data_IF_401741569942
#
_entry.id   IF_401741569942
#
_cell.length_a   1.000
_cell.length_b   1.000
_cell.length_c   1.000
_cell.angle_alpha   90.00
_cell.angle_beta   90.00
_cell.angle_gamma   90.00
#
_symmetry.space_group_name_H-M   'P 1'
#
loop_
_entity.id
_entity.type
_entity.pdbx_description
1 polymer ?
#
# COMPACT_ATOMS: atom_id res chain seq x y z
N UNK A 1 4.66 -3.50 2.27
CA UNK A 1 5.91 -3.78 2.19
C UNK A 1 6.54 -2.04 2.19
N UNK A 2 7.61 -2.01 2.94
CA UNK A 2 8.23 -0.88 3.13
C UNK A 2 9.03 -0.41 1.82
N UNK A 3 8.86 0.79 1.08
CA UNK A 3 9.79 1.17 -0.02
C UNK A 3 10.85 1.63 0.20
N UNK A 4 12.18 1.33 -0.45
CA UNK A 4 13.53 1.76 -0.12
C UNK A 4 13.23 3.15 -0.99
N UNK A 5 13.75 3.81 0.56
CA UNK A 5 13.76 5.28 0.30
C UNK A 5 12.83 6.37 0.34
N UNK A 6 11.88 5.71 1.00
CA UNK A 6 10.27 6.09 1.29
C UNK A 6 10.08 5.68 2.75
N UNK A 7 11.00 5.92 3.85
CA UNK A 7 11.12 5.34 5.29
C UNK A 7 9.95 6.37 5.34
N UNK A 8 9.63 7.66 5.35
CA UNK A 8 8.64 8.62 6.00
C UNK A 8 7.24 7.99 5.02
N UNK A 9 7.45 8.04 3.95
CA UNK A 9 5.69 7.20 3.29
C UNK A 9 5.60 5.86 4.32
N UNK A 10 6.97 4.93 4.03
CA UNK A 10 6.46 3.80 4.47
C UNK A 10 5.92 3.49 6.06
N UNK A 11 6.50 4.20 7.03
CA UNK A 11 6.12 4.38 8.29
C UNK A 11 5.20 4.90 8.43
N UNK A 12 4.11 6.37 7.52
CA UNK A 12 3.16 6.41 7.59
C UNK A 12 1.75 5.74 7.39
N UNK A 13 2.30 4.97 6.41
CA UNK A 13 1.28 3.78 5.86
C UNK A 13 1.44 2.84 6.85
N UNK A 14 2.20 2.29 7.45
CA UNK A 14 2.08 1.31 8.33
C UNK A 14 1.31 1.91 9.71
N UNK A 15 1.47 2.92 10.09
CA UNK A 15 0.88 3.54 11.24
C UNK A 15 -0.45 3.48 11.19
N UNK A 16 -1.36 3.39 10.16
CA UNK A 16 -2.35 3.67 9.78
C UNK A 16 -3.58 2.34 9.84
N UNK A 17 -2.42 1.23 10.02
CA UNK A 17 -2.60 -0.23 10.49
C UNK A 17 -3.15 0.10 11.77
N UNK A 18 -2.12 0.22 12.17
CA UNK A 18 -2.42 0.11 14.19
C UNK A 18 -3.26 1.43 14.16
N UNK A 19 -3.62 2.62 14.26
CA UNK A 19 -4.32 3.90 13.76
C UNK A 19 -5.59 2.82 13.76
N UNK A 20 -6.10 1.96 12.54
CA UNK A 20 -7.43 1.55 12.73
C UNK A 20 -7.46 0.35 13.37
N UNK A 21 -6.72 -0.30 13.84
CA UNK A 21 -7.30 -1.47 14.94
C UNK A 21 -7.32 -0.84 16.27
N UNK A 22 -6.93 0.33 16.29
CA UNK A 22 -7.32 1.08 18.08
C UNK A 22 -8.33 1.80 17.42
N UNK A 23 -8.32 2.25 16.90
CA UNK A 23 -9.95 2.90 16.47
C UNK A 23 -11.16 2.40 16.66
N UNK A 24 -11.01 0.81 15.79
CA UNK A 24 -11.61 -0.19 16.16
C UNK A 24 -12.53 -0.75 17.85
N UNK A 25 -11.60 -0.97 17.97
CA UNK A 25 -11.65 -1.24 19.73
C UNK A 25 -12.12 0.01 20.23
N UNK A 26 -12.28 1.14 20.30
CA UNK A 26 -12.62 2.41 20.96
C UNK A 26 -14.26 2.52 20.61
N UNK A 27 -14.38 2.27 19.18
CA UNK A 27 -15.68 2.72 19.06
C UNK A 27 -16.28 1.23 18.72
N UNK A 28 -16.24 0.10 19.35
CA UNK A 28 -16.94 -0.76 19.61
C UNK A 28 -18.37 -0.73 20.44
N UNK A 29 -19.17 -0.86 19.29
CA UNK A 29 -20.89 -0.98 20.38
C UNK A 29 -21.31 0.20 19.68
N UNK A 30 -20.50 1.38 19.33
CA UNK A 30 -21.40 2.74 19.11
C UNK A 30 -21.90 2.68 17.81
N UNK A 31 -22.08 1.20 16.97
CA UNK A 31 -22.39 1.58 15.79
C UNK A 31 -21.66 1.97 14.52
N UNK A 32 -20.69 2.30 14.67
CA UNK A 32 -19.33 2.86 13.81
C UNK A 32 -18.42 1.57 13.42
N UNK A 33 -18.33 1.47 12.31
CA UNK A 33 -17.32 0.33 11.28
C UNK A 33 -16.37 1.20 11.02
N UNK A 34 -15.35 0.77 11.03
CA UNK A 34 -13.74 1.17 10.85
C UNK A 34 -12.99 0.41 9.73
N UNK A 35 -12.92 0.40 8.98
CA UNK A 35 -12.38 -0.27 7.82
C UNK A 35 -10.77 0.35 6.82
N UNK A 36 -9.81 -1.16 6.50
CA UNK A 36 -9.13 -0.07 6.26
C UNK A 36 -8.56 -0.74 4.61
N UNK A 37 -8.80 -0.10 3.47
CA UNK A 37 -8.08 -0.55 2.14
C UNK A 37 -7.05 -0.66 1.84
N UNK A 38 -6.20 -1.47 1.53
CA UNK A 38 -4.87 -1.55 0.94
C UNK A 38 -4.30 -1.51 -0.32
N UNK A 39 -4.50 -0.82 -1.20
CA UNK A 39 -4.44 -1.20 -2.80
C UNK A 39 -2.42 -1.48 -2.27
N UNK A 40 -2.24 -1.87 -3.35
CA UNK A 40 -1.19 -2.34 -4.12
C UNK A 40 -0.82 -1.11 -4.62
N UNK A 41 0.25 -1.58 -5.85
CA UNK A 41 0.85 -0.79 -6.95
C UNK A 41 -0.41 -0.13 -7.99
N UNK A 42 -0.84 0.86 -7.61
CA UNK A 42 -1.92 1.90 -8.57
C UNK A 42 -1.52 2.49 -10.09
N UNK A 43 -2.14 2.03 -11.22
CA UNK A 43 -1.88 3.36 -12.08
C UNK A 43 -2.20 4.68 -11.96
N UNK A 44 -1.57 5.29 -11.54
CA UNK A 44 -2.32 6.67 -11.09
C UNK A 44 -1.06 7.57 -11.25
N UNK A 45 -1.19 8.89 -10.75
CA UNK A 45 -0.02 10.12 -11.00
C UNK A 45 0.56 10.23 -9.20
N UNK A 46 0.20 8.91 -8.67
CA UNK A 46 1.61 9.14 -7.44
C UNK A 46 2.30 9.22 -7.31
N UNK A 47 3.30 9.09 -8.56
CA UNK A 47 4.74 8.96 -9.01
C UNK A 47 5.12 10.15 -9.57
N UNK A 48 4.57 11.24 -9.57
CA UNK A 48 4.65 12.09 -10.54
C UNK A 48 5.24 12.81 -9.36
N UNK A 49 4.79 12.59 -8.04
CA UNK A 49 4.72 13.81 -6.54
C UNK A 49 5.24 13.28 -5.72
N UNK A 50 6.02 11.45 -6.10
CA UNK A 50 6.50 10.60 -4.13
C UNK A 50 8.00 11.58 -4.39
N UNK A 51 8.03 11.27 -3.24
CA UNK A 51 9.74 12.02 -2.53
C UNK A 51 10.42 10.80 -2.21
N UNK A 52 11.64 10.44 -2.75
CA UNK A 52 12.34 9.26 -3.04
C UNK A 52 13.57 10.51 -2.18
N UNK A 53 14.73 9.85 -0.34
CA UNK A 53 15.19 10.54 0.00
C UNK A 53 16.54 9.69 -0.23
N UNK A 54 16.94 9.20 -0.88
CA UNK A 54 18.34 8.09 -1.31
C UNK A 54 18.61 9.62 -2.12
N UNK A 55 20.33 8.94 -2.35
CA UNK A 55 21.17 9.99 -3.15
C UNK A 55 20.80 10.17 -4.48
N UNK A 56 20.01 9.35 -4.92
CA UNK A 56 19.63 9.65 -6.54
C UNK A 56 18.07 9.57 -6.34
N UNK A 57 17.05 10.41 -5.56
CA UNK A 57 15.88 10.24 -5.63
C UNK A 57 15.03 10.37 -6.52
N UNK A 58 15.56 11.64 -7.92
CA UNK A 58 15.18 11.58 -8.79
C UNK A 58 14.90 10.34 -10.06
N UNK A 59 16.38 9.71 -10.13
CA UNK A 59 16.77 8.74 -10.85
C UNK A 59 16.19 7.40 -10.35
N UNK A 60 15.93 7.08 -8.72
CA UNK A 60 15.49 6.18 -8.32
C UNK A 60 13.67 6.04 -8.30
N UNK A 61 13.15 6.94 -8.78
CA UNK A 61 11.69 7.72 -8.73
C UNK A 61 11.37 7.56 -10.34
N UNK A 62 12.26 7.60 -10.99
CA UNK A 62 11.86 7.33 -12.63
C UNK A 62 11.99 5.93 -12.70
N UNK A 63 13.31 5.15 -12.10
CA UNK A 63 13.77 3.66 -12.61
C UNK A 63 12.25 2.63 -11.97
N UNK A 64 11.81 3.40 -10.37
CA UNK A 64 10.63 3.10 -10.25
C UNK A 64 9.66 3.00 -10.99
N UNK A 65 9.00 4.12 -11.50
CA UNK A 65 7.71 4.36 -12.39
C UNK A 65 7.75 3.98 -13.51
N UNK A 66 8.83 3.84 -14.31
CA UNK A 66 8.80 2.85 -15.53
C UNK A 66 8.94 1.20 -14.95
N UNK A 67 9.32 0.75 -13.99
CA UNK A 67 9.40 -0.41 -13.43
C UNK A 67 7.64 -0.87 -13.05
N UNK A 68 6.79 0.12 -12.54
CA UNK A 68 5.53 0.17 -12.40
C UNK A 68 4.88 0.39 -13.87
N UNK A 69 5.05 0.84 -14.64
CA UNK A 69 4.52 1.05 -15.90
C UNK A 69 4.53 -0.16 -16.75
N UNK A 70 5.40 -1.06 -17.05
CA UNK A 70 5.80 -2.37 -17.25
C UNK A 70 5.34 -3.78 -16.54
N UNK A 71 5.29 -3.94 -15.28
CA UNK A 71 4.48 -4.66 -14.72
C UNK A 71 3.08 -4.46 -14.90
N UNK A 72 2.66 -6.20 -15.44
CA UNK A 72 1.10 -6.36 -15.15
C UNK A 72 -0.01 -6.33 -14.20
N UNK A 73 0.78 -6.47 -13.37
CA UNK A 73 0.15 -6.81 -11.92
C UNK A 73 -0.27 -5.31 -11.20
N UNK A 74 -0.07 -3.84 -12.19
CA UNK A 74 -0.25 -2.74 -11.40
C UNK A 74 -2.41 -2.27 -11.58
N UNK A 75 -2.66 -2.03 -10.33
CA UNK A 75 -4.31 -2.22 -9.80
C UNK A 75 -4.55 -0.69 -10.87
N UNK A 76 -6.07 -0.56 -11.25
CA UNK A 76 -6.52 0.55 -11.57
C UNK A 76 -7.13 1.59 -10.84
N UNK A 77 -7.51 2.69 -10.67
CA UNK A 77 -8.23 3.57 -9.48
C UNK A 77 -9.53 2.81 -9.40
N UNK A 78 -10.23 2.49 -10.50
CA UNK A 78 -11.22 1.45 -10.66
C UNK A 78 -12.05 0.67 -10.02
N UNK A 79 -10.54 -0.72 -9.91
CA UNK A 79 -10.38 -1.97 -8.75
C UNK A 79 -10.55 -0.99 -7.50
N UNK A 80 -9.47 -0.28 -7.37
CA UNK A 80 -9.49 0.21 -5.42
C UNK A 80 -10.90 1.15 -5.24
N UNK A 81 -11.41 1.43 -6.11
CA UNK A 81 -12.73 2.24 -6.15
C UNK A 81 -14.12 1.06 -5.60
N UNK A 82 -13.75 0.05 -5.89
CA UNK A 82 -14.62 -1.15 -5.99
C UNK A 82 -14.48 -1.90 -4.94
N UNK A 83 -13.07 -2.12 -4.50
CA UNK A 83 -12.75 -2.46 -2.75
C UNK A 83 -12.91 -1.91 -2.05
N UNK A 84 -12.79 -0.30 -2.40
CA UNK A 84 -13.24 0.69 -1.25
C UNK A 84 -15.24 0.61 -0.77
N UNK A 85 -15.74 0.82 -2.27
CA UNK A 85 -17.46 0.04 -2.05
C UNK A 85 -17.75 -1.18 -1.10
N UNK A 86 -17.04 -2.04 -1.74
CA UNK A 86 -17.30 -3.49 -1.35
C UNK A 86 -16.53 -3.78 0.68
N UNK A 87 -15.49 -2.92 0.86
CA UNK A 87 -14.87 -2.92 2.10
C UNK A 87 -16.44 -2.48 3.21
N UNK A 88 -17.10 -1.31 2.50
CA UNK A 88 -17.99 -0.06 3.14
C UNK A 88 -19.16 -1.23 3.16
N UNK A 89 -19.33 -1.95 2.40
CA UNK A 89 -20.52 -2.57 2.18
C UNK A 89 -20.69 -4.15 3.07
N UNK A 90 -19.97 -4.76 3.56
CA UNK A 90 -19.64 -5.89 3.92
C UNK A 90 -19.19 -5.62 5.42
N UNK A 91 -19.22 -4.38 5.22
CA UNK A 91 -18.09 -3.88 7.05
C UNK A 91 -17.18 -5.07 7.41
N UNK A 92 -15.78 -4.85 5.92
CA UNK A 92 -14.88 -5.85 6.38
C UNK A 92 -13.64 -4.97 7.19
N UNK A 93 -13.39 -5.42 8.16
CA UNK A 93 -12.00 -4.81 8.95
C UNK A 93 -10.82 -4.11 7.90
N UNK A 94 -10.40 -5.30 6.97
CA UNK A 94 -9.20 -5.22 5.53
C UNK A 94 -9.79 -5.62 4.70
N UNK A 95 -9.40 -4.75 3.56
CA UNK A 95 -9.27 -5.37 2.32
C UNK A 95 -7.97 -5.26 1.38
N UNK A 96 -7.23 -5.79 1.33
CA UNK A 96 -5.83 -6.05 0.26
C UNK A 96 -6.38 -5.91 -1.25
N UNK A 97 -5.98 -4.42 -2.02
CA UNK A 97 -6.53 -4.62 -3.17
C UNK A 97 -5.33 -5.39 -4.38
N UNK A 98 -5.87 -6.12 -5.15
CA UNK A 98 -4.05 -7.00 -5.71
C UNK A 98 -4.13 -7.91 -5.22
N UNK A 99 -4.10 -9.54 -5.56
CA UNK A 99 -3.86 -10.55 -4.75
C UNK A 99 -1.85 -11.19 -5.49
N UNK A 100 -1.34 -10.59 -5.95
CA UNK A 100 0.05 -10.77 -6.18
C UNK A 100 0.90 -9.40 -4.73
N UNK A 101 0.13 -8.38 -4.94
CA UNK A 101 0.71 -7.80 -3.61
C UNK A 101 0.17 -7.83 -2.55
N UNK A 102 -1.26 -8.27 -2.34
CA UNK A 102 -1.52 -8.74 -0.91
C UNK A 102 -0.65 -10.30 -0.72
N UNK A 103 -0.33 -10.99 -1.41
CA UNK A 103 0.84 -12.33 -1.64
C UNK A 103 2.30 -12.04 -0.77
N UNK A 104 2.79 -10.61 -1.50
CA UNK A 104 3.88 -10.11 -1.38
C UNK A 104 3.84 -9.63 0.50
N UNK A 105 3.05 -8.86 0.48
CA UNK A 105 3.02 -8.48 2.08
C UNK A 105 2.46 -9.69 2.75
N UNK A 106 2.04 -10.39 3.16
CA UNK A 106 2.33 -11.78 3.96
C UNK A 106 3.47 -12.26 3.83
N UNK A 107 4.12 -12.67 2.37
CA UNK A 107 5.21 -12.93 2.66
C UNK A 107 6.39 -12.14 3.13
N UNK A 108 6.30 -10.90 2.82
CA UNK A 108 7.19 -9.67 3.47
C UNK A 108 7.02 -10.10 5.58
N UNK A 109 5.56 -10.26 5.78
CA UNK A 109 5.14 -10.17 7.46
C UNK A 109 5.86 -11.78 7.92
N UNK A 110 5.96 -12.51 7.17
CA UNK A 110 6.34 -13.97 7.33
C UNK A 110 7.92 -13.90 7.24
N UNK A 111 8.64 -13.73 6.58
CA UNK A 111 9.90 -14.00 6.29
C UNK A 111 11.04 -12.77 6.07
N UNK A 112 10.21 -11.27 6.45
CA UNK A 112 11.29 -10.75 6.57
C UNK A 112 11.70 -9.92 5.53
N UNK A 113 11.96 -10.66 4.49
CA UNK A 113 12.25 -10.72 3.15
C UNK A 113 11.51 -9.63 2.49
N UNK A 114 12.18 -8.34 2.11
CA UNK A 114 11.49 -7.51 1.30
C UNK A 114 12.26 -6.91 0.11
N UNK A 115 10.97 -7.66 -0.76
CA UNK A 115 11.38 -7.45 -2.18
C UNK A 115 11.48 -6.09 -2.71
N UNK A 116 11.04 -4.95 -2.37
CA UNK A 116 11.32 -3.41 -2.53
C UNK A 116 12.66 -3.13 -1.78
N UNK A 117 13.23 -3.67 -1.00
CA UNK A 117 14.54 -3.26 -0.93
C UNK A 117 15.50 -3.37 -1.99
N UNK A 118 15.33 -4.07 -3.43
CA UNK A 118 16.41 -4.71 -3.43
C UNK A 118 16.77 -3.29 -4.99
N UNK A 119 17.99 -2.89 -5.46
CA UNK A 119 18.37 -1.88 -6.13
C UNK A 119 17.33 -1.98 -7.33
N UNK A 120 16.65 -0.83 -7.78
CA UNK A 120 16.30 -0.67 -9.10
C UNK A 120 17.53 -0.09 -10.07
N UNK A 121 18.34 -1.49 -10.43
CA UNK A 121 19.79 -1.48 -11.18
C UNK A 121 19.64 -2.40 -12.05
#
# INVERSE_FOLDING_TARGET
>A
VPTKYMSAFSASKAALETLAVTLRTEVEGQGVHVGVVQPGLVKSNFMERAAFYGKNGEEDRRSFRQLLRGLPLSQTPGEVADAVYNCAASKSNEVSVGLPFAAAVQAYKFVGLNPSAVPFT
#
